data_IF_572648338534
#
_entry.id   IF_572648338534
#
_cell.length_a   1.000
_cell.length_b   1.000
_cell.length_c   1.000
_cell.angle_alpha   90.00
_cell.angle_beta   90.00
_cell.angle_gamma   90.00
#
_symmetry.space_group_name_H-M   'P 1'
#
loop_
_entity.id
_entity.type
_entity.pdbx_description
1 polymer ?
#
# COMPACT_ATOMS: atom_id res chain seq x y z
N UNK A 1 -6.91 5.21 -37.93
CA UNK A 1 -8.29 5.17 -37.22
C UNK A 1 -7.76 4.90 -35.81
N UNK A 2 -7.39 5.66 -34.66
CA UNK A 2 -6.80 5.74 -33.47
C UNK A 2 -8.98 5.85 -32.50
N UNK A 3 -9.34 4.36 -32.13
CA UNK A 3 -10.81 4.85 -31.36
C UNK A 3 -9.90 4.29 -30.19
N UNK A 4 -9.53 5.02 -29.96
CA UNK A 4 -8.94 5.24 -28.02
C UNK A 4 -10.40 5.27 -27.54
N UNK A 5 -10.88 3.61 -26.70
CA UNK A 5 -11.59 3.46 -26.10
C UNK A 5 -11.08 3.25 -24.36
N UNK A 6 -11.48 4.19 -23.96
CA UNK A 6 -10.75 4.17 -22.70
C UNK A 6 -11.22 3.14 -21.73
N UNK A 7 -10.51 2.62 -20.64
CA UNK A 7 -10.76 2.05 -19.44
C UNK A 7 -10.63 2.80 -18.13
N UNK A 8 -10.88 4.12 -18.40
CA UNK A 8 -10.84 5.05 -17.32
C UNK A 8 -11.84 4.57 -16.11
N UNK A 9 -11.57 3.25 -15.07
CA UNK A 9 -11.57 3.45 -13.69
C UNK A 9 -11.06 2.51 -13.07
N UNK A 10 -9.73 2.91 -12.42
CA UNK A 10 -9.35 2.43 -11.25
C UNK A 10 -9.08 0.51 -10.78
N UNK A 11 -7.65 0.46 -11.48
CA UNK A 11 -6.89 -0.77 -11.18
C UNK A 11 -5.19 -0.39 -10.46
N UNK A 12 -4.87 0.55 -10.77
CA UNK A 12 -3.56 1.58 -10.43
C UNK A 12 -3.36 1.27 -8.87
N UNK A 13 -3.99 1.39 -8.14
CA UNK A 13 -3.45 1.46 -6.32
C UNK A 13 -3.40 0.13 -5.82
N UNK A 14 -3.62 -1.17 -6.33
CA UNK A 14 -3.94 -2.67 -5.55
C UNK A 14 -2.93 -3.44 -5.46
N UNK A 15 -1.80 -3.28 -6.51
CA UNK A 15 -0.85 -3.90 -7.39
C UNK A 15 0.73 -3.77 -6.24
N UNK A 16 0.68 -3.21 -4.77
CA UNK A 16 2.44 -3.22 -4.39
C UNK A 16 2.12 -4.13 -3.06
N UNK A 17 1.10 -5.14 -3.23
CA UNK A 17 1.22 -6.15 -1.76
C UNK A 17 0.31 -7.04 -2.11
N UNK A 18 -0.14 -7.57 -3.31
CA UNK A 18 -1.13 -8.40 -3.58
C UNK A 18 -0.12 -9.57 -4.77
N UNK A 19 1.24 -9.34 -5.44
CA UNK A 19 1.44 -9.91 -6.37
C UNK A 19 2.96 -10.77 -5.72
N UNK A 20 2.73 -11.95 -5.11
CA UNK A 20 3.96 -12.67 -4.44
C UNK A 20 5.28 -12.99 -5.70
N UNK A 21 5.33 -11.93 -6.35
CA UNK A 21 6.43 -11.92 -7.78
C UNK A 21 7.29 -10.45 -7.37
N UNK A 22 8.36 -10.18 -6.51
CA UNK A 22 9.24 -9.31 -6.02
C UNK A 22 8.62 -8.32 -5.81
N UNK A 23 8.63 -7.33 -4.49
CA UNK A 23 8.18 -6.08 -3.98
C UNK A 23 8.76 -4.39 -5.00
N UNK A 24 7.65 -4.20 -5.69
CA UNK A 24 7.89 -3.50 -6.50
C UNK A 24 8.15 -2.33 -5.60
N UNK A 25 8.80 -1.16 -5.96
CA UNK A 25 9.36 0.01 -5.18
C UNK A 25 7.95 0.84 -5.04
N UNK A 26 7.65 1.24 -3.75
CA UNK A 26 6.18 2.05 -4.25
C UNK A 26 6.29 3.42 -4.69
N UNK A 27 4.78 3.21 -5.29
CA UNK A 27 4.71 4.76 -6.48
C UNK A 27 5.31 5.91 -5.42
N UNK A 28 5.41 6.96 -5.99
CA UNK A 28 5.78 8.21 -5.59
C UNK A 28 3.90 8.77 -4.51
N UNK A 29 2.96 8.50 -5.79
CA UNK A 29 1.61 8.66 -5.12
C UNK A 29 1.12 7.77 -3.92
N UNK A 30 1.79 6.96 -3.96
CA UNK A 30 1.36 5.95 -2.58
C UNK A 30 2.18 6.41 -1.45
N UNK A 31 3.45 6.79 -1.48
CA UNK A 31 4.38 7.42 -0.41
C UNK A 31 3.58 8.62 -0.44
N UNK A 32 3.28 9.56 -0.83
CA UNK A 32 2.34 10.97 -0.25
C UNK A 32 1.30 10.63 -0.13
N UNK A 33 0.11 9.30 -0.13
CA UNK A 33 -0.54 9.22 0.68
C UNK A 33 -0.33 8.69 1.88
N UNK A 34 0.87 8.01 1.97
CA UNK A 34 0.84 7.37 3.30
C UNK A 34 1.79 8.63 4.24
N UNK A 35 2.32 9.30 3.72
CA UNK A 35 2.81 10.87 4.61
C UNK A 35 1.98 11.48 5.01
N UNK A 36 0.56 11.30 4.82
CA UNK A 36 -0.36 12.06 4.97
C UNK A 36 -1.11 11.09 5.68
N UNK A 37 -1.15 9.86 6.39
CA UNK A 37 -2.00 8.64 6.87
C UNK A 37 -1.26 8.51 8.34
N UNK A 38 -2.32 8.25 9.21
CA UNK A 38 -1.71 8.18 10.43
C UNK A 38 -1.22 6.48 10.51
N UNK A 39 -0.16 6.73 10.59
CA UNK A 39 0.66 4.90 10.70
C UNK A 39 0.19 4.58 12.48
N UNK A 40 0.33 5.50 13.28
CA UNK A 40 -0.53 4.77 14.16
C UNK A 40 -1.87 3.95 14.31
N UNK A 41 -2.65 4.59 14.08
CA UNK A 41 -4.30 4.16 13.86
C UNK A 41 -3.83 2.81 12.41
N UNK A 42 -3.04 2.93 11.15
CA UNK A 42 -2.91 1.76 10.47
C UNK A 42 -2.36 0.63 11.14
N UNK A 43 -1.53 0.92 12.41
CA UNK A 43 -0.69 -0.10 13.21
C UNK A 43 -1.64 -0.82 13.97
N UNK A 44 -2.52 -0.41 14.22
CA UNK A 44 -3.63 -0.49 15.14
C UNK A 44 -4.68 -2.00 14.57
N UNK A 45 -4.58 -2.30 12.87
CA UNK A 45 -5.07 -2.77 11.76
C UNK A 45 -4.17 -4.11 11.66
N UNK A 46 -2.74 -4.12 12.31
CA UNK A 46 -1.84 -5.09 12.02
C UNK A 46 -2.27 -6.75 12.33
N UNK A 47 -3.50 -6.22 13.40
CA UNK A 47 -3.39 -7.67 14.06
C UNK A 47 -5.17 -8.29 13.28
N UNK A 48 -5.92 -6.77 12.63
CA UNK A 48 -7.24 -7.18 11.99
C UNK A 48 -7.33 -8.18 11.18
N UNK A 49 -8.15 -9.10 10.77
CA UNK A 49 -8.67 -9.44 9.61
C UNK A 49 -9.25 -8.74 8.31
N UNK A 50 -9.37 -7.59 8.68
CA UNK A 50 -9.05 -6.81 7.40
C UNK A 50 -8.19 -6.82 6.71
N UNK A 51 -6.75 -6.43 6.87
CA UNK A 51 -5.80 -6.48 6.19
C UNK A 51 -6.02 -7.98 5.41
N UNK A 52 -5.96 -8.96 5.97
CA UNK A 52 -5.98 -10.41 5.25
C UNK A 52 -7.15 -10.09 4.20
N UNK A 53 -8.44 -10.14 4.72
CA UNK A 53 -9.60 -9.53 4.03
C UNK A 53 -9.22 -8.60 2.41
N UNK A 54 -8.35 -7.84 2.23
CA UNK A 54 -8.05 -6.96 1.46
C UNK A 54 -6.85 -7.50 0.61
N UNK A 55 -6.12 -8.54 1.56
CA UNK A 55 -5.19 -9.01 0.13
C UNK A 55 -3.80 -8.20 0.88
N UNK A 56 -3.81 -7.76 1.92
CA UNK A 56 -2.78 -6.95 2.70
C UNK A 56 -1.84 -7.98 3.35
N UNK A 57 -0.40 -8.27 3.34
CA UNK A 57 0.29 -8.79 4.15
C UNK A 57 0.40 -7.74 5.20
N UNK A 58 0.59 -7.90 6.21
CA UNK A 58 0.55 -7.29 7.81
C UNK A 58 2.01 -6.79 8.05
N UNK A 59 3.22 -7.54 7.57
CA UNK A 59 4.71 -7.68 7.38
C UNK A 59 5.39 -6.96 6.29
N UNK A 60 4.79 -7.18 5.13
CA UNK A 60 5.01 -6.07 4.35
C UNK A 60 4.72 -5.12 4.46
N UNK A 61 3.25 -4.37 4.86
CA UNK A 61 2.44 -3.43 5.29
C UNK A 61 3.59 -2.33 5.97
N UNK A 62 3.98 -2.98 7.17
CA UNK A 62 5.15 -2.11 8.49
C UNK A 62 6.46 -2.05 7.74
N UNK A 63 6.64 -2.97 6.53
CA UNK A 63 7.96 -2.11 6.04
C UNK A 63 7.95 -1.17 4.77
N UNK A 64 6.90 -1.30 4.92
CA UNK A 64 6.22 0.11 3.75
C UNK A 64 6.50 1.71 3.74
N UNK A 65 6.66 2.05 5.25
CA UNK A 65 7.11 3.20 5.99
C UNK A 65 8.86 3.92 5.44
N UNK A 66 9.53 2.85 5.88
CA UNK A 66 10.73 3.29 5.60
C UNK A 66 10.68 3.38 4.18
N UNK A 67 10.61 2.01 3.46
CA UNK A 67 10.67 2.47 1.66
C UNK A 67 10.64 3.76 1.21
N UNK A 68 9.15 4.84 2.32
CA UNK A 68 9.17 6.04 1.89
C UNK A 68 9.79 6.54 2.83
N UNK A 69 10.78 6.64 3.25
CA UNK A 69 11.74 7.60 4.27
C UNK A 69 10.57 7.66 5.45
N UNK A 70 9.93 7.23 6.00
CA UNK A 70 8.29 7.51 6.66
C UNK A 70 9.26 6.65 8.15
N UNK A 71 8.86 7.76 9.19
CA UNK A 71 9.25 6.71 10.74
C UNK A 71 7.95 5.82 10.61
N UNK A 72 8.33 4.52 10.46
CA UNK A 72 7.05 3.62 11.62
C UNK A 72 7.19 3.69 13.34
N UNK A 73 5.78 3.96 13.71
CA UNK A 73 5.90 3.37 15.17
C UNK A 73 6.23 2.72 16.21
N UNK A 74 6.77 2.66 16.89
CA UNK A 74 7.11 1.98 17.84
C UNK A 74 6.24 0.98 18.27
N UNK A 75 6.33 -0.34 18.51
CA UNK A 75 5.52 -1.31 18.74
C UNK A 75 4.30 -1.50 17.22
N UNK A 76 4.66 -1.28 16.49
CA UNK A 76 4.36 -1.88 15.38
C UNK A 76 5.39 -3.05 14.52
#
# INVERSE_FOLDING_TARGET
>A
MRKQRSPLITTRQRSAISDSSKPAAPSPECCKALAKADLRCLCSYKNSPLLRTLGIDPELAVKLPPKCNLKTPANC
#
